data_IF_709727223712
#
_entry.id   IF_709727223712
#
_cell.length_a   1.000
_cell.length_b   1.000
_cell.length_c   1.000
_cell.angle_alpha   90.00
_cell.angle_beta   90.00
_cell.angle_gamma   90.00
#
_symmetry.space_group_name_H-M   'P 1'
#
loop_
_entity.id
_entity.type
_entity.pdbx_description
1 polymer ?
#
# COMPACT_ATOMS: atom_id res chain seq x y z
N UNK A 1 -7.20 3.93 9.34
CA UNK A 1 -6.45 3.93 8.42
C UNK A 1 -6.32 4.96 7.72
N UNK A 2 -4.91 5.57 6.83
CA UNK A 2 -5.19 6.67 5.96
C UNK A 2 -6.36 6.33 4.47
N UNK A 3 -6.65 7.69 4.55
CA UNK A 3 -7.86 7.60 2.88
C UNK A 3 -7.02 6.99 1.76
N UNK A 4 -5.69 7.06 1.64
CA UNK A 4 -4.63 7.36 0.62
C UNK A 4 -3.35 6.60 1.33
N UNK A 5 -2.78 5.99 0.08
CA UNK A 5 -1.21 6.02 0.39
C UNK A 5 -0.33 7.40 0.98
N UNK A 6 0.88 6.82 1.63
CA UNK A 6 1.55 8.14 1.59
C UNK A 6 1.94 8.93 0.23
N UNK A 7 2.01 10.51 0.01
CA UNK A 7 2.16 11.15 -1.16
C UNK A 7 3.54 11.56 -0.78
N UNK A 8 4.30 11.76 -1.99
CA UNK A 8 5.06 12.30 -2.12
C UNK A 8 5.10 14.07 -1.12
N UNK A 9 3.93 14.81 -1.64
CA UNK A 9 3.79 16.24 -0.83
C UNK A 9 4.37 15.89 0.33
N UNK A 10 3.19 14.55 1.21
CA UNK A 10 3.11 13.73 2.97
C UNK A 10 5.24 13.45 3.38
N UNK A 11 5.95 13.31 2.21
CA UNK A 11 7.06 12.37 2.31
C UNK A 11 8.37 13.68 2.55
N UNK A 12 8.11 15.06 1.70
CA UNK A 12 8.74 16.03 1.68
C UNK A 12 8.50 16.71 2.69
N UNK A 13 7.45 16.80 3.51
CA UNK A 13 7.08 17.55 4.24
C UNK A 13 7.39 16.60 5.70
N UNK A 14 8.04 15.86 5.77
CA UNK A 14 8.33 14.76 6.41
C UNK A 14 9.81 15.12 6.43
N UNK A 15 10.48 14.99 5.38
CA UNK A 15 12.04 15.45 5.28
C UNK A 15 12.45 17.14 5.43
N UNK A 16 11.41 17.57 5.05
CA UNK A 16 11.63 19.15 5.77
C UNK A 16 11.09 19.47 7.19
N UNK A 17 11.31 19.12 7.96
CA UNK A 17 11.08 18.90 9.16
C UNK A 17 12.09 18.06 10.06
N UNK A 18 12.84 17.73 9.21
CA UNK A 18 13.89 16.97 9.70
C UNK A 18 13.65 15.42 10.26
N UNK A 19 12.72 14.80 9.44
CA UNK A 19 12.20 13.63 9.91
C UNK A 19 13.01 12.82 8.02
N UNK A 20 11.96 11.23 8.37
CA UNK A 20 12.27 9.86 6.83
C UNK A 20 13.77 10.26 6.81
N UNK A 21 14.81 10.62 7.90
CA UNK A 21 16.36 10.37 8.05
C UNK A 21 16.93 11.25 7.21
N UNK A 22 16.13 12.12 6.23
CA UNK A 22 16.81 13.12 5.03
C UNK A 22 16.75 12.07 3.96
N UNK A 23 16.13 11.38 3.98
CA UNK A 23 15.97 10.58 2.45
C UNK A 23 15.11 11.02 1.16
N UNK A 24 15.58 11.53 0.11
CA UNK A 24 14.82 11.96 -0.99
C UNK A 24 14.83 10.56 -1.92
N UNK A 25 13.54 9.92 -2.03
CA UNK A 25 13.65 9.00 -2.88
C UNK A 25 13.05 9.62 -4.49
N UNK A 26 13.81 9.17 -5.76
CA UNK A 26 13.18 9.40 -6.76
C UNK A 26 12.13 9.31 -7.27
N UNK A 27 11.21 10.21 -7.62
CA UNK A 27 9.84 9.76 -8.40
C UNK A 27 9.94 9.36 -9.70
N UNK A 28 10.98 9.09 -10.17
CA UNK A 28 11.21 8.10 -11.94
C UNK A 28 10.88 9.36 -12.69
N UNK A 29 11.12 10.95 -12.96
CA UNK A 29 10.63 11.90 -13.36
C UNK A 29 9.16 11.97 -13.79
N UNK A 30 8.35 11.23 -12.67
CA UNK A 30 6.80 11.10 -13.08
C UNK A 30 6.13 12.34 -12.51
N UNK A 31 6.92 12.93 -11.38
CA UNK A 31 6.36 14.01 -10.66
C UNK A 31 5.68 13.82 -9.43
N UNK A 32 5.79 14.87 -8.32
CA UNK A 32 5.90 14.03 -6.88
C UNK A 32 4.62 14.47 -6.33
N UNK A 33 4.29 15.64 -5.52
CA UNK A 33 2.59 15.80 -5.41
C UNK A 33 2.08 14.87 -4.95
N UNK A 34 1.18 15.01 -5.67
CA UNK A 34 -0.50 14.04 -5.11
C UNK A 34 -0.23 12.59 -5.47
N UNK A 35 0.95 11.92 -6.16
CA UNK A 35 1.32 11.03 -6.87
C UNK A 35 2.26 10.07 -4.93
N UNK A 36 1.55 8.97 -4.95
CA UNK A 36 2.15 7.72 -3.94
C UNK A 36 3.69 8.14 -3.92
N UNK A 37 4.09 8.00 -2.47
CA UNK A 37 5.71 8.25 -2.69
C UNK A 37 6.00 6.58 -2.82
N UNK A 38 7.09 6.23 -3.84
CA UNK A 38 7.81 5.68 -4.14
C UNK A 38 9.47 4.94 -3.82
N UNK A 39 9.68 3.99 -4.47
CA UNK A 39 11.30 3.45 -4.55
C UNK A 39 11.63 4.05 -2.53
N UNK A 40 10.56 3.47 -1.62
CA UNK A 40 10.61 3.39 -0.52
C UNK A 40 10.65 2.06 0.38
N UNK A 41 11.46 1.85 1.11
CA UNK A 41 11.52 0.41 1.84
C UNK A 41 11.02 0.39 2.89
N UNK A 42 10.85 -0.93 3.60
CA UNK A 42 9.85 -0.92 4.66
C UNK A 42 10.41 -0.12 5.84
N UNK A 43 11.97 0.30 6.06
CA UNK A 43 12.64 0.93 7.08
C UNK A 43 12.33 2.45 7.15
N UNK A 44 12.32 2.89 5.70
CA UNK A 44 11.61 4.12 5.46
C UNK A 44 10.49 4.26 5.75
N UNK A 45 9.73 3.61 5.71
CA UNK A 45 8.14 3.94 6.02
C UNK A 45 8.13 4.20 6.71
N UNK A 46 8.54 2.95 8.24
CA UNK A 46 8.96 2.72 9.83
C UNK A 46 9.29 4.22 10.26
N UNK A 47 10.30 4.96 9.43
CA UNK A 47 10.80 6.36 9.74
C UNK A 47 9.56 7.20 9.75
N UNK A 48 9.35 7.19 8.55
CA UNK A 48 8.62 8.04 8.64
C UNK A 48 6.84 8.10 9.37
N UNK A 49 6.36 7.14 9.94
CA UNK A 49 5.52 6.78 11.05
C UNK A 49 5.55 7.25 12.29
N UNK A 50 7.13 7.33 12.89
CA UNK A 50 7.67 7.24 14.26
C UNK A 50 7.77 9.14 13.80
N UNK A 51 8.41 9.66 12.69
CA UNK A 51 7.85 11.03 12.50
C UNK A 51 7.00 11.99 13.05
N UNK A 52 5.88 10.63 12.01
CA UNK A 52 4.68 11.98 12.33
C UNK A 52 4.22 11.41 13.46
N UNK A 53 4.09 10.25 14.00
CA UNK A 53 3.83 10.20 15.54
C UNK A 53 4.71 10.92 16.36
N UNK A 54 5.56 11.57 16.61
CA UNK A 54 6.41 12.51 17.26
C UNK A 54 5.72 13.88 17.08
N UNK A 55 5.28 14.29 15.64
CA UNK A 55 4.55 15.31 15.26
C UNK A 55 3.71 15.64 15.89
N UNK A 56 2.74 14.95 15.49
CA UNK A 56 0.86 14.87 16.14
C UNK A 56 0.40 14.41 17.31
N UNK A 57 1.36 13.55 18.10
CA UNK A 57 1.51 13.60 19.63
C UNK A 57 0.94 12.28 19.47
N UNK A 58 0.30 11.84 18.52
CA UNK A 58 -0.52 10.13 18.40
C UNK A 58 0.32 8.86 17.68
N UNK A 59 -0.35 8.14 18.25
CA UNK A 59 0.62 6.91 17.56
C UNK A 59 -0.17 6.58 16.48
N UNK A 60 1.17 6.66 15.42
CA UNK A 60 0.59 6.08 13.40
C UNK A 60 2.10 4.75 13.71
N UNK A 61 1.49 3.95 12.92
CA UNK A 61 1.71 2.61 12.12
C UNK A 61 1.85 2.18 11.53
N UNK A 62 2.50 1.29 10.80
CA UNK A 62 2.16 0.69 9.47
C UNK A 62 0.70 -0.33 10.13
N UNK A 63 -0.11 -0.94 8.59
CA UNK A 63 -1.30 -1.58 9.41
C UNK A 63 -0.56 -2.99 9.05
N UNK A 64 -1.47 -3.46 9.90
CA UNK A 64 -1.01 -4.87 9.81
C UNK A 64 -1.71 -5.78 8.31
N UNK A 65 -1.38 -7.07 8.28
CA UNK A 65 -1.70 -7.41 7.02
C UNK A 65 -3.53 -7.84 7.01
N UNK A 66 -3.99 -7.71 7.68
CA UNK A 66 -5.35 -8.50 8.18
C UNK A 66 -6.08 -7.28 8.23
N UNK A 67 -5.43 -5.81 8.60
CA UNK A 67 -6.30 -4.47 9.07
C UNK A 67 -6.59 -3.90 7.34
N UNK A 68 -5.36 -4.34 6.45
CA UNK A 68 -5.52 -3.96 4.97
C UNK A 68 -6.15 -5.15 4.49
N UNK A 69 -6.33 -5.83 4.12
CA UNK A 69 -7.11 -6.93 3.64
C UNK A 69 -8.97 -6.83 3.83
N UNK A 70 -8.67 -6.27 5.20
CA UNK A 70 -10.05 -6.19 6.28
C UNK A 70 -10.66 -4.45 5.24
N UNK A 71 -9.76 -3.73 5.65
CA UNK A 71 -9.82 -2.17 4.69
C UNK A 71 -10.19 -2.61 3.73
N UNK A 72 -9.83 -2.86 2.63
CA UNK A 72 -9.38 -3.30 0.86
C UNK A 72 -10.72 -3.53 0.80
N UNK A 73 -11.44 -5.04 1.44
CA UNK A 73 -12.52 -5.87 1.18
C UNK A 73 -13.92 -4.62 1.40
N UNK A 74 -13.78 -4.21 2.20
CA UNK A 74 -15.12 -2.81 2.91
C UNK A 74 -16.44 -4.08 3.03
N UNK A 75 -16.18 -4.93 3.25
CA UNK A 75 -17.56 -6.09 3.82
C UNK A 75 -17.71 -7.01 2.44
N UNK A 76 -17.08 -6.61 1.47
CA UNK A 76 -17.32 -7.91 0.32
C UNK A 76 -16.11 -8.62 0.51
N UNK A 77 -16.85 -10.55 -0.11
CA UNK A 77 -15.72 -11.25 -0.19
C UNK A 77 -15.38 -11.63 -1.59
N UNK A 78 -15.70 -10.52 -2.83
CA UNK A 78 -15.59 -10.96 -3.86
C UNK A 78 -13.27 -10.52 -4.25
N UNK A 79 -12.61 -10.86 -5.22
CA UNK A 79 -11.22 -10.77 -5.57
C UNK A 79 -11.13 -9.04 -5.15
N UNK A 80 -12.29 -7.86 -5.45
CA UNK A 80 -12.09 -6.38 -5.97
C UNK A 80 -13.54 -6.60 -4.89
N UNK A 81 -13.21 -4.69 -4.29
CA UNK A 81 -14.45 -4.49 -3.43
C UNK A 81 -15.89 -4.41 -4.23
N UNK A 82 -14.91 -3.95 -5.91
CA UNK A 82 -16.66 -3.70 -6.76
C UNK A 82 -16.87 -4.91 -7.46
N UNK A 83 -16.47 -6.21 -7.07
CA UNK A 83 -16.87 -7.34 -7.57
C UNK A 83 -15.83 -8.55 -8.06
N UNK A 84 -15.96 -8.96 -9.52
CA UNK A 84 -14.88 -10.64 -9.71
C UNK A 84 -13.99 -10.01 -10.77
N UNK A 85 -14.22 -8.94 -11.29
CA UNK A 85 -13.31 -8.71 -12.66
C UNK A 85 -12.65 -7.16 -12.49
N UNK A 86 -11.85 -6.48 -12.67
CA UNK A 86 -11.18 -5.44 -13.16
C UNK A 86 -11.08 -4.63 -14.68
N UNK A 87 -11.06 -3.61 -14.46
CA UNK A 87 -10.88 -2.74 -15.32
C UNK A 87 -9.64 -1.19 -14.87
N UNK A 88 -8.80 -0.68 -16.28
CA UNK A 88 -8.21 0.19 -16.27
C UNK A 88 -8.64 1.53 -15.48
N UNK A 89 -10.12 1.31 -15.97
CA UNK A 89 -11.09 2.85 -15.44
C UNK A 89 -11.15 2.71 -13.55
N UNK A 90 -10.97 1.95 -12.99
CA UNK A 90 -11.16 1.55 -11.66
C UNK A 90 -9.98 1.48 -10.98
N UNK A 91 -8.61 0.65 -11.98
CA UNK A 91 -7.81 0.79 -10.88
C UNK A 91 -6.12 0.93 -11.52
N UNK A 92 -5.19 1.66 -11.07
CA UNK A 92 -4.10 1.50 -11.96
C UNK A 92 -3.39 -0.14 -11.80
N UNK A 93 -2.88 -0.55 -12.99
CA UNK A 93 -2.18 -1.94 -13.31
C UNK A 93 -1.73 -1.85 -14.58
N UNK A 94 -1.15 -3.30 -14.97
CA UNK A 94 -0.48 -3.48 -16.59
C UNK A 94 -1.87 -3.83 -17.28
N UNK A 95 -2.76 -2.63 -17.79
CA UNK A 95 -3.90 -2.98 -18.63
C UNK A 95 -3.97 -3.77 -20.36
N UNK A 96 -2.59 -4.45 -20.04
CA UNK A 96 -2.07 -5.24 -21.58
C UNK A 96 -2.87 -6.56 -20.71
N UNK A 97 -3.03 -7.10 -19.77
CA UNK A 97 -3.57 -7.68 -19.07
C UNK A 97 -5.07 -7.90 -18.59
N UNK A 98 -6.17 -9.14 -18.78
CA UNK A 98 -7.35 -9.00 -17.96
C UNK A 98 -7.74 -9.72 -16.70
N UNK A 99 -8.08 -9.53 -16.41
CA UNK A 99 -9.13 -10.32 -14.84
C UNK A 99 -10.02 -10.86 -14.74
N UNK A 100 -10.68 -11.96 -14.27
CA UNK A 100 -12.22 -12.43 -14.28
C UNK A 100 -13.49 -11.69 -15.22
N UNK A 101 -13.04 -11.58 -16.61
CA UNK A 101 -13.58 -11.59 -17.33
C UNK A 101 -14.01 -9.75 -17.93
N UNK A 102 -12.99 -9.17 -17.05
CA UNK A 102 -12.56 -7.90 -17.56
C UNK A 102 -11.77 -7.14 -18.54
N UNK A 103 -11.93 -6.27 -19.30
CA UNK A 103 -11.23 -5.66 -20.49
C UNK A 103 -9.77 -5.23 -19.81
N UNK A 104 -8.93 -5.74 -21.25
CA UNK A 104 -7.47 -4.99 -21.38
C UNK A 104 -8.09 -3.32 -21.28
N UNK A 105 -7.13 -2.59 -21.57
CA UNK A 105 -6.89 -1.45 -21.35
C UNK A 105 -5.75 -0.20 -21.26
N UNK A 106 -6.18 0.64 -21.00
CA UNK A 106 -4.54 1.56 -20.59
C UNK A 106 -3.57 1.09 -19.94
N UNK A 107 -2.33 0.51 -19.41
CA UNK A 107 -1.00 0.33 -19.97
C UNK A 107 -0.14 2.22 -19.48
N UNK A 108 -0.70 2.32 -18.38
CA UNK A 108 -0.01 3.77 -17.89
C UNK A 108 1.45 4.02 -17.61
N UNK A 109 2.38 2.91 -17.21
CA UNK A 109 3.55 2.62 -17.01
C UNK A 109 4.39 3.74 -16.10
N UNK A 110 3.50 4.12 -15.41
CA UNK A 110 3.67 4.56 -13.75
C UNK A 110 2.80 4.76 -12.75
N UNK A 111 2.69 5.22 -11.41
CA UNK A 111 1.92 5.96 -10.51
C UNK A 111 0.81 6.81 -11.34
N UNK A 112 -0.29 6.69 -10.61
CA UNK A 112 -1.54 7.90 -10.64
C UNK A 112 -1.66 8.69 -9.33
N UNK A 113 -1.58 9.86 -9.30
CA UNK A 113 -2.52 10.09 -8.26
C UNK A 113 -2.87 9.65 -7.74
N UNK A 114 -2.97 9.69 -5.88
CA UNK A 114 -3.77 8.89 -5.30
C UNK A 114 -5.29 9.29 -5.48
N UNK A 115 -6.22 10.00 -5.58
CA UNK A 115 -7.06 10.42 -6.00
C UNK A 115 -7.96 9.90 -7.29
N UNK A 116 -6.87 9.32 -7.95
CA UNK A 116 -7.25 9.19 -9.46
C UNK A 116 -8.50 8.41 -9.88
N UNK A 117 -8.60 7.20 -8.98
CA UNK A 117 -9.83 6.68 -8.99
C UNK A 117 -11.05 6.70 -7.79
N UNK A 118 -12.06 5.84 -8.37
CA UNK A 118 -13.82 6.32 -7.14
C UNK A 118 -13.24 5.11 -5.78
N UNK A 119 -13.20 5.85 -4.23
CA UNK A 119 -13.17 5.33 -3.35
C UNK A 119 -13.70 3.74 -3.55
N UNK A 120 -13.41 3.33 -1.73
CA UNK A 120 -14.22 1.88 -2.04
C UNK A 120 -15.50 2.81 -1.01
N UNK A 121 -16.41 1.76 -0.63
CA UNK A 121 -17.35 2.16 0.63
C UNK A 121 -16.84 2.79 1.98
N UNK A 122 -16.24 2.50 2.30
CA UNK A 122 -15.19 3.06 3.23
C UNK A 122 -14.30 4.40 3.53
N UNK A 123 -14.34 4.44 2.09
CA UNK A 123 -13.87 6.12 1.72
C UNK A 123 -12.23 5.51 1.35
N UNK A 124 -11.70 4.98 1.32
CA UNK A 124 -10.32 4.34 0.38
C UNK A 124 -9.94 4.28 -0.50
N UNK A 125 -9.16 4.90 -0.76
CA UNK A 125 -8.70 5.57 -2.47
C UNK A 125 -7.55 4.37 -2.83
N UNK A 126 -7.77 3.92 -4.28
CA UNK A 126 -6.53 2.78 -4.65
C UNK A 126 -5.91 1.57 -3.49
N UNK A 127 -6.74 0.98 -2.87
CA UNK A 127 -6.77 -0.56 -1.89
C UNK A 127 -6.43 -1.42 -3.61
N UNK A 128 -6.75 -1.48 -4.68
CA UNK A 128 -6.40 -2.09 -5.56
C UNK A 128 -5.83 -1.46 -6.73
N UNK A 129 -4.09 -1.91 -6.75
CA UNK A 129 -3.41 -1.16 -8.22
C UNK A 129 -2.98 -0.04 -7.21
N UNK A 130 -2.04 0.87 -8.26
CA UNK A 130 -1.23 1.80 -7.96
C UNK A 130 0.32 1.49 -7.64
N UNK A 131 0.62 0.96 -5.94
CA UNK A 131 1.45 0.97 -5.59
C UNK A 131 1.35 -0.30 -4.71
N UNK A 132 2.22 -1.31 -4.71
CA UNK A 132 2.32 -2.32 -3.19
C UNK A 132 2.47 -1.85 -1.98
N UNK A 133 1.87 -1.60 -0.92
CA UNK A 133 1.91 -0.85 0.15
C UNK A 133 2.01 -2.01 1.27
N UNK A 134 3.64 -1.69 1.74
CA UNK A 134 4.46 -2.45 2.80
C UNK A 134 3.33 -2.33 4.16
N UNK A 135 3.35 -3.72 4.87
CA UNK A 135 2.55 -4.12 6.19
C UNK A 135 3.56 -4.20 6.78
N UNK A 136 2.74 -4.21 8.63
CA UNK A 136 4.07 -4.43 9.66
C UNK A 136 4.51 -5.72 9.61
N UNK A 137 3.59 -6.71 9.38
CA UNK A 137 3.68 -8.14 9.44
C UNK A 137 5.58 -8.76 8.40
N UNK A 138 5.88 -9.39 9.25
CA UNK A 138 6.77 -10.58 9.05
C UNK A 138 6.27 -11.44 7.79
N UNK A 139 7.25 -12.00 6.92
CA UNK A 139 6.91 -13.14 6.00
C UNK A 139 5.97 -14.47 6.96
N UNK A 140 5.73 -15.11 6.45
CA UNK A 140 4.81 -16.37 6.67
C UNK A 140 4.16 -17.13 5.64
N UNK A 141 4.95 -18.23 5.12
CA UNK A 141 4.29 -18.70 3.84
C UNK A 141 2.78 -19.67 4.43
N UNK A 142 2.41 -19.54 5.07
CA UNK A 142 0.64 -19.25 4.97
C UNK A 142 0.05 -18.81 6.53
N UNK A 143 -0.87 -19.35 6.61
CA UNK A 143 -1.34 -18.44 8.09
C UNK A 143 -1.65 -19.14 8.98
N UNK A 144 -0.91 -20.56 9.64
CA UNK A 144 -0.72 -21.18 10.73
C UNK A 144 -0.12 -20.82 11.56
N UNK A 145 -0.94 -20.49 12.69
CA UNK A 145 -0.53 -19.53 13.96
C UNK A 145 -0.49 -17.83 13.95
N UNK A 146 -1.00 -17.14 12.77
CA UNK A 146 -1.32 -16.11 12.38
C UNK A 146 -1.97 -15.40 13.58
N UNK A 147 -1.52 -14.00 14.26
CA UNK A 147 -2.85 -13.76 15.14
C UNK A 147 -4.36 -13.85 14.90
N UNK A 148 -5.05 -14.27 15.68
CA UNK A 148 -6.89 -14.51 15.42
C UNK A 148 -7.46 -13.18 15.66
N UNK A 149 -6.90 -11.83 16.33
CA UNK A 149 -7.58 -10.55 16.85
C UNK A 149 -7.09 -9.43 15.41
N UNK A 150 -6.50 -9.57 14.01
CA UNK A 150 -5.86 -8.97 13.67
C UNK A 150 -4.67 -7.77 13.36
N UNK A 151 -4.27 -8.13 15.10
CA UNK A 151 -2.68 -7.81 15.03
C UNK A 151 -1.73 -8.39 13.90
N UNK A 152 -0.80 -7.45 14.10
CA UNK A 152 0.69 -7.57 13.15
C UNK A 152 1.10 -8.99 13.40
N UNK A 153 1.33 -10.20 12.41
CA UNK A 153 2.23 -11.22 12.47
C UNK A 153 3.85 -10.38 13.02
N UNK A 154 4.22 -10.12 13.89
CA UNK A 154 5.58 -10.24 13.91
C UNK A 154 6.69 -11.26 13.98
N UNK A 155 6.44 -11.81 14.12
CA UNK A 155 7.28 -13.11 14.05
C UNK A 155 7.54 -14.09 12.65
N UNK A 156 8.41 -14.94 12.35
CA UNK A 156 8.59 -15.66 11.18
C UNK A 156 9.94 -14.93 10.36
N UNK A 157 10.10 -15.09 9.50
CA UNK A 157 11.03 -13.99 8.76
C UNK A 157 10.99 -12.64 8.61
N UNK A 158 11.76 -11.77 9.18
CA UNK A 158 11.61 -10.80 9.61
C UNK A 158 12.44 -9.89 8.46
N UNK A 159 13.45 -10.67 8.00
CA UNK A 159 13.98 -9.75 6.84
C UNK A 159 13.13 -9.18 5.47
N UNK A 160 12.25 -10.40 5.20
CA UNK A 160 11.24 -10.33 4.50
C UNK A 160 9.50 -9.50 5.24
N UNK A 161 9.43 -8.53 4.43
CA UNK A 161 7.66 -8.11 4.90
C UNK A 161 6.63 -8.84 3.93
N UNK A 162 5.36 -8.41 4.30
CA UNK A 162 4.23 -8.44 3.78
C UNK A 162 4.40 -7.29 3.19
N UNK A 163 3.38 -7.39 1.54
CA UNK A 163 3.00 -6.45 0.94
C UNK A 163 1.43 -6.55 0.81
N UNK A 164 0.71 -5.79 -0.09
CA UNK A 164 -0.49 -6.05 -0.32
C UNK A 164 -1.33 -4.83 -1.40
N UNK A 165 -2.02 -5.10 -2.04
CA UNK A 165 -2.81 -3.98 -2.93
C UNK A 165 -2.29 -4.55 -4.28
N UNK A 166 -1.30 -4.78 -5.02
CA UNK A 166 -0.84 -4.37 -6.63
C UNK A 166 -0.10 -3.00 -6.82
N UNK A 167 0.32 -3.54 -7.75
CA UNK A 167 0.90 -1.86 -8.15
C UNK A 167 0.79 -1.55 -9.91
N UNK A 168 1.09 -0.12 -10.50
CA UNK A 168 0.93 0.24 -11.83
C UNK A 168 1.64 -1.19 -12.52
N UNK A 169 2.43 -1.82 -12.12
CA UNK A 169 3.33 -2.71 -13.46
C UNK A 169 3.09 -4.07 -13.24
N UNK A 170 1.93 -4.64 -12.17
CA UNK A 170 1.92 -5.87 -11.90
C UNK A 170 0.62 -6.66 -12.35
N UNK A 171 0.36 -7.48 -13.06
CA UNK A 171 -0.55 -8.37 -13.80
C UNK A 171 -2.10 -7.68 -12.37
N UNK A 172 -3.32 -8.17 -13.21
CA UNK A 172 -4.51 -7.73 -12.55
C UNK A 172 -4.92 -8.53 -11.61
N UNK A 173 -4.76 -9.59 -11.30
CA UNK A 173 -4.73 -10.74 -9.87
C UNK A 173 -3.66 -10.29 -8.87
N UNK A 174 -2.41 -9.32 -9.26
CA UNK A 174 -1.72 -9.20 -8.03
C UNK A 174 -2.69 -8.14 -6.95
N UNK A 175 -3.59 -7.51 -7.60
CA UNK A 175 -4.46 -6.71 -7.10
C UNK A 175 -5.19 -6.73 -6.38
N UNK A 176 -5.81 -8.14 -6.03
CA UNK A 176 -6.94 -9.03 -5.85
C UNK A 176 -6.59 -8.28 -4.37
N UNK A 177 -7.56 -8.39 -3.26
CA UNK A 177 -7.79 -8.47 -2.00
C UNK A 177 -7.32 -9.70 -1.17
N UNK A 178 -6.99 -10.41 -1.71
CA UNK A 178 -6.33 -11.65 -0.81
C UNK A 178 -5.34 -11.83 -1.40
N UNK A 179 -4.45 -11.29 -2.43
CA UNK A 179 -3.21 -11.71 -2.97
C UNK A 179 -1.94 -10.98 -1.84
N UNK A 180 -1.51 -12.17 -1.46
CA UNK A 180 -0.11 -11.66 -0.87
C UNK A 180 1.40 -11.35 -1.47
N UNK A 181 2.11 -10.20 -1.53
CA UNK A 181 3.61 -10.30 -1.49
C UNK A 181 4.21 -10.30 -0.85
N UNK A 182 5.67 -10.80 -0.80
CA UNK A 182 6.86 -10.91 0.44
C UNK A 182 8.11 -10.43 -0.12
N UNK A 183 8.51 -9.37 0.29
CA UNK A 183 9.91 -8.97 -0.32
C UNK A 183 10.98 -8.47 0.99
N UNK A 184 12.32 -8.48 0.42
CA UNK A 184 13.10 -7.77 1.06
C UNK A 184 13.07 -6.24 2.46
N UNK A 185 12.91 -6.27 3.32
CA UNK A 185 12.21 -5.06 3.99
C UNK A 185 13.36 -4.19 3.83
N UNK A 186 14.44 -4.22 3.03
CA UNK A 186 15.33 -3.44 2.27
C UNK A 186 15.20 -2.51 1.08
N UNK A 187 14.56 -3.53 0.43
CA UNK A 187 13.71 -3.19 -1.04
C UNK A 187 13.06 -1.66 -1.44
N UNK A 188 13.92 -0.87 -2.12
CA UNK A 188 13.27 0.16 -2.70
C UNK A 188 12.56 0.05 -4.15
N UNK A 189 11.74 0.33 -4.99
CA UNK A 189 11.64 -0.01 -6.20
C UNK A 189 10.37 1.03 -6.29
N UNK A 190 9.90 1.56 -7.84
CA UNK A 190 8.72 2.38 -8.23
C UNK A 190 7.41 1.88 -8.24
N UNK A 191 7.41 0.64 -7.66
CA UNK A 191 6.33 0.00 -7.51
C UNK A 191 5.56 -0.49 -5.98
N UNK A 192 6.49 0.41 -4.97
CA UNK A 192 6.39 0.37 -3.68
C UNK A 192 6.03 1.76 -2.84
N UNK A 193 5.19 1.69 -2.05
CA UNK A 193 5.12 2.58 -1.08
C UNK A 193 4.54 2.13 0.30
N UNK A 194 3.62 2.73 0.65
CA UNK A 194 2.63 2.47 2.22
C UNK A 194 1.84 3.35 2.48
N UNK A 195 1.01 3.01 3.30
CA UNK A 195 -0.26 3.76 3.87
C UNK A 195 -0.45 3.56 5.63
N UNK A 196 -0.49 4.61 5.87
CA UNK A 196 -0.58 4.15 7.63
C UNK A 196 -2.00 4.31 8.16
N UNK A 197 -1.92 3.76 9.59
CA UNK A 197 -2.93 3.52 10.44
C UNK A 197 -2.39 4.55 11.08
N UNK A 198 -3.81 4.71 12.49
CA UNK A 198 -3.82 4.84 13.64
C UNK A 198 -4.08 4.25 14.50
N UNK A 199 -3.93 3.63 15.40
CA UNK A 199 -4.88 3.45 16.67
C UNK A 199 -5.44 4.26 17.55
N UNK A 200 -6.62 3.98 17.30
CA UNK A 200 -7.58 5.08 18.02
C UNK A 200 -8.35 4.60 19.60
N UNK A 201 -7.47 5.12 20.71
CA UNK A 201 -7.79 4.51 21.97
C UNK A 201 -8.83 5.02 22.37
N UNK A 202 -10.03 4.66 22.47
CA UNK A 202 -10.96 4.75 23.26
C UNK A 202 -10.81 6.05 24.42
#
# INVERSE_FOLDING_TARGET
>A
MGAFAVTFDEWDACVAAGGCDGYRPSDQGWGRGRRPVINVSWHDAKAYVEWLSRKTGRTYRLLSEAEREYAARAGTATPFWWGSSISTEQANYDGNLAYGGGRKGEYRQRTSPVESFQPNPWGLYQVHGNVLEWMEDCSNDNYNGAPSDGSAWTSGDCSRRALRGGSWYFSPDFARSAFRVRLYSVNRTSTQGFRVGRTIIP
#
